data_IF_567538030858
#
_entry.id   IF_567538030858
#
_cell.length_a   1.000
_cell.length_b   1.000
_cell.length_c   1.000
_cell.angle_alpha   90.00
_cell.angle_beta   90.00
_cell.angle_gamma   90.00
#
_symmetry.space_group_name_H-M   'P 1'
#
loop_
_entity.id
_entity.type
_entity.pdbx_description
1 polymer ?
#
# COMPACT_ATOMS: atom_id res chain seq x y z
N UNK A 1 9.91 -9.59 27.95
CA UNK A 1 8.31 -9.99 27.26
C UNK A 1 8.02 -10.71 27.96
N UNK A 2 6.51 -11.06 29.26
CA UNK A 2 6.17 -11.49 30.19
C UNK A 2 4.67 -12.26 29.09
N UNK A 3 4.60 -13.50 28.86
CA UNK A 3 3.33 -13.81 28.60
C UNK A 3 2.35 -13.84 29.59
N UNK A 4 1.57 -13.92 29.29
CA UNK A 4 0.51 -13.74 30.37
C UNK A 4 -0.47 -15.12 29.86
N UNK A 5 -0.22 -15.81 30.75
CA UNK A 5 -0.50 -17.67 30.42
C UNK A 5 -2.39 -17.45 31.55
N UNK A 6 -3.07 -17.35 31.23
CA UNK A 6 -4.36 -17.36 31.72
C UNK A 6 -4.81 -18.77 32.05
N UNK A 7 -4.30 -19.28 32.62
CA UNK A 7 -4.88 -21.37 33.43
C UNK A 7 -6.01 -20.94 34.06
N UNK A 8 -6.84 -21.41 33.55
CA UNK A 8 -8.15 -21.91 34.58
C UNK A 8 -8.61 -23.45 34.79
N UNK A 9 -8.36 -23.74 35.96
CA UNK A 9 -8.52 -25.40 36.48
C UNK A 9 -9.19 -25.49 37.73
N UNK A 10 -10.09 -26.70 36.97
CA UNK A 10 -11.44 -27.20 38.82
C UNK A 10 -10.73 -27.78 39.35
N UNK A 11 -10.81 -27.01 40.57
CA UNK A 11 -10.08 -27.37 41.86
C UNK A 11 -10.56 -29.33 42.03
N UNK A 12 -9.20 -29.79 42.47
CA UNK A 12 -9.45 -31.36 42.26
C UNK A 12 -9.96 -32.01 41.23
N UNK A 13 -10.50 -31.67 40.08
CA UNK A 13 -10.63 -32.46 38.96
C UNK A 13 -9.43 -32.30 37.75
N UNK A 14 -9.11 -31.45 37.69
CA UNK A 14 -8.13 -30.63 36.95
C UNK A 14 -6.44 -31.32 37.25
N UNK A 15 -6.48 -32.25 38.49
CA UNK A 15 -5.05 -32.97 38.99
C UNK A 15 -5.12 -34.30 38.55
N UNK A 16 -6.36 -34.93 38.16
CA UNK A 16 -6.26 -36.47 37.98
C UNK A 16 -5.42 -36.53 36.63
N UNK A 17 -4.13 -37.66 37.04
CA UNK A 17 -3.29 -38.38 35.86
C UNK A 17 -4.45 -38.90 34.96
N UNK A 18 -4.03 -39.13 33.63
CA UNK A 18 -5.15 -39.03 32.55
C UNK A 18 -6.30 -38.12 32.18
N UNK A 19 -7.15 -37.88 32.90
CA UNK A 19 -8.90 -37.54 32.68
C UNK A 19 -8.35 -35.83 33.07
N UNK A 20 -7.61 -35.49 33.94
CA UNK A 20 -7.31 -33.77 34.28
C UNK A 20 -6.91 -33.01 33.32
N UNK A 21 -6.78 -33.09 32.20
CA UNK A 21 -6.74 -32.59 30.50
C UNK A 21 -7.72 -32.04 30.23
N UNK A 22 -9.16 -32.79 30.18
CA UNK A 22 -10.12 -32.05 30.59
C UNK A 22 -10.48 -30.95 30.96
N UNK A 23 -10.30 -31.28 32.24
CA UNK A 23 -11.03 -30.01 33.10
C UNK A 23 -9.79 -28.14 33.12
N UNK A 24 -8.78 -28.44 32.54
CA UNK A 24 -8.00 -27.93 32.05
C UNK A 24 -8.46 -26.76 30.66
N UNK A 25 -8.48 -25.45 31.30
CA UNK A 25 -8.39 -24.15 30.22
C UNK A 25 -7.33 -23.55 30.29
N UNK A 26 -6.32 -23.72 29.00
CA UNK A 26 -5.22 -23.18 29.26
C UNK A 26 -5.48 -21.84 27.44
N UNK A 27 -4.96 -19.97 27.67
CA UNK A 27 -5.47 -19.67 26.53
C UNK A 27 -4.28 -18.64 26.13
N UNK A 28 -3.57 -19.23 25.25
CA UNK A 28 -2.00 -18.40 24.76
C UNK A 28 -2.61 -17.49 23.90
N UNK A 29 -2.34 -16.15 24.09
CA UNK A 29 -2.34 -15.16 23.28
C UNK A 29 -0.40 -14.50 22.85
N UNK A 30 -0.43 -14.26 21.91
CA UNK A 30 0.66 -14.28 21.18
C UNK A 30 0.24 -12.78 20.18
N UNK A 31 0.73 -11.78 20.34
CA UNK A 31 0.63 -10.86 19.27
C UNK A 31 1.57 -9.99 19.08
N UNK A 32 2.13 -9.36 18.07
CA UNK A 32 3.82 -8.73 17.67
C UNK A 32 3.17 -8.00 16.21
N UNK A 33 3.60 -6.82 16.66
CA UNK A 33 3.08 -6.06 15.46
C UNK A 33 4.27 -4.51 15.47
N UNK A 34 4.57 -4.52 14.31
CA UNK A 34 5.76 -4.04 13.82
C UNK A 34 4.98 -2.97 12.83
N UNK A 35 5.11 -1.84 13.27
CA UNK A 35 5.15 -0.52 12.33
C UNK A 35 6.27 0.36 11.56
N UNK A 36 6.38 0.44 10.69
CA UNK A 36 7.92 1.75 10.24
C UNK A 36 7.71 2.44 9.09
N UNK A 37 7.84 3.64 9.17
CA UNK A 37 7.63 5.02 8.38
C UNK A 37 9.30 5.66 8.34
N UNK A 38 9.69 5.43 6.94
CA UNK A 38 11.07 5.80 6.45
C UNK A 38 10.44 6.93 5.45
N UNK A 39 11.50 7.60 5.67
CA UNK A 39 11.25 9.02 4.81
C UNK A 39 12.27 9.01 3.98
N UNK A 40 12.88 9.22 3.05
CA UNK A 40 13.76 9.00 1.81
C UNK A 40 14.13 10.77 1.20
N UNK A 41 14.76 11.47 1.91
CA UNK A 41 15.11 12.77 0.75
C UNK A 41 15.87 12.28 0.14
N UNK A 42 15.23 13.70 -0.95
CA UNK A 42 16.58 13.40 -1.77
C UNK A 42 16.44 15.11 -2.71
N UNK A 43 17.96 15.63 -2.56
CA UNK A 43 17.78 16.34 -3.79
C UNK A 43 17.68 16.80 -5.65
N UNK A 44 16.60 17.64 -5.64
CA UNK A 44 16.10 17.38 -7.04
C UNK A 44 16.85 19.11 -7.56
N UNK A 45 18.04 18.61 -8.56
CA UNK A 45 18.42 19.35 -9.25
C UNK A 45 18.81 19.57 -10.64
N UNK A 46 18.24 18.39 -11.53
CA UNK A 46 17.57 18.56 -12.80
C UNK A 46 16.07 18.18 -13.37
N UNK A 47 15.97 18.57 -14.24
CA UNK A 47 14.95 18.95 -14.50
C UNK A 47 14.20 17.19 -15.09
N UNK A 48 12.87 16.83 -15.40
CA UNK A 48 12.51 15.45 -15.36
C UNK A 48 13.19 14.92 -17.30
N UNK A 49 13.63 13.74 -17.22
CA UNK A 49 14.30 13.44 -18.72
C UNK A 49 13.31 12.24 -18.71
N UNK A 50 12.56 11.74 -19.54
CA UNK A 50 11.60 12.45 -20.43
C UNK A 50 10.33 13.18 -19.86
N UNK A 51 10.17 14.23 -20.48
CA UNK A 51 9.16 15.42 -20.11
C UNK A 51 8.11 14.48 -19.72
N UNK A 52 6.92 15.34 -19.04
CA UNK A 52 5.74 14.96 -17.96
C UNK A 52 4.95 14.79 -19.26
N UNK A 53 4.87 15.70 -20.70
CA UNK A 53 4.23 15.19 -21.24
C UNK A 53 3.98 13.77 -22.35
N UNK A 54 5.22 13.69 -22.55
CA UNK A 54 5.80 12.91 -23.50
C UNK A 54 5.58 11.38 -22.54
N UNK A 55 5.53 11.38 -21.16
CA UNK A 55 5.17 10.41 -20.45
C UNK A 55 3.55 10.07 -20.73
N UNK A 56 2.82 11.26 -20.66
CA UNK A 56 1.48 10.77 -20.14
C UNK A 56 0.87 10.68 -21.63
N UNK A 57 1.56 11.35 -22.88
CA UNK A 57 1.09 10.65 -24.30
C UNK A 57 0.98 9.09 -24.79
N UNK A 58 2.42 8.66 -23.69
CA UNK A 58 3.07 6.98 -23.99
C UNK A 58 1.62 6.32 -22.63
N UNK A 59 1.45 6.68 -21.90
CA UNK A 59 0.51 5.76 -20.75
C UNK A 59 -0.94 6.14 -21.55
N UNK A 60 -1.55 7.49 -21.98
CA UNK A 60 -2.87 7.00 -23.21
C UNK A 60 -2.83 6.26 -23.52
N UNK A 61 -1.53 6.45 -24.79
CA UNK A 61 -1.84 5.68 -26.48
C UNK A 61 -1.44 4.15 -25.69
N UNK A 62 -0.81 3.59 -24.83
CA UNK A 62 -0.77 1.98 -24.08
C UNK A 62 -1.95 1.98 -23.60
N UNK A 63 -3.10 2.77 -22.96
CA UNK A 63 -4.07 2.34 -22.02
C UNK A 63 -5.30 2.45 -23.67
N UNK A 64 -4.73 2.58 -24.61
CA UNK A 64 -6.47 2.55 -25.26
C UNK A 64 -7.28 4.14 -24.99
N UNK A 65 -6.90 5.00 -24.41
CA UNK A 65 -7.38 6.17 -23.60
C UNK A 65 -7.42 7.35 -24.48
N UNK A 66 -6.71 7.58 -25.65
CA UNK A 66 -6.04 7.85 -26.29
C UNK A 66 -7.49 9.16 -27.13
N UNK A 67 -7.30 9.80 -27.22
CA UNK A 67 -9.12 10.67 -27.61
C UNK A 67 -8.42 11.60 -28.79
N UNK A 68 -7.21 11.76 -28.61
CA UNK A 68 -6.35 13.06 -29.61
C UNK A 68 -6.69 12.68 -31.02
N UNK A 69 -7.85 11.85 -31.63
CA UNK A 69 -7.91 11.17 -32.84
C UNK A 69 -9.09 11.68 -33.43
N UNK A 70 -10.16 12.01 -32.29
CA UNK A 70 -11.52 12.81 -32.39
C UNK A 70 -11.30 14.07 -33.51
N UNK A 71 -11.98 14.88 -34.06
CA UNK A 71 -11.55 15.93 -35.05
C UNK A 71 -11.70 17.40 -34.21
N UNK A 72 -13.10 17.36 -32.99
CA UNK A 72 -13.36 18.29 -32.34
C UNK A 72 -12.01 18.35 -30.76
N UNK A 73 -11.99 17.15 -30.39
CA UNK A 73 -11.17 17.63 -29.22
C UNK A 73 -9.64 17.55 -29.65
N UNK A 74 -8.87 17.26 -30.89
CA UNK A 74 -8.16 17.41 -31.57
C UNK A 74 -7.52 18.95 -31.94
N UNK A 75 -8.48 19.74 -32.30
CA UNK A 75 -8.05 21.29 -32.05
C UNK A 75 -8.05 21.94 -30.95
N UNK A 76 -8.93 21.48 -29.82
CA UNK A 76 -9.26 21.79 -28.36
C UNK A 76 -7.90 21.60 -28.27
N UNK A 77 -7.46 20.04 -27.98
CA UNK A 77 -6.01 19.82 -27.56
C UNK A 77 -5.07 20.50 -28.44
N UNK A 78 -4.57 20.74 -29.22
CA UNK A 78 -3.51 21.65 -30.02
C UNK A 78 -3.57 22.83 -29.46
N UNK A 79 -4.61 23.67 -29.44
CA UNK A 79 -4.45 25.32 -28.84
C UNK A 79 -3.77 24.84 -27.14
N UNK A 80 -4.55 23.92 -26.31
CA UNK A 80 -3.88 24.24 -25.12
C UNK A 80 -2.43 23.64 -24.94
N UNK A 81 -2.10 23.12 -25.93
CA UNK A 81 -0.77 21.84 -25.51
C UNK A 81 0.27 23.13 -26.58
N UNK A 82 -0.22 24.13 -27.36
CA UNK A 82 0.47 25.07 -27.97
C UNK A 82 1.59 26.49 -27.09
N UNK A 83 0.46 26.59 -26.02
CA UNK A 83 0.68 27.30 -24.71
C UNK A 83 1.91 27.12 -23.45
N UNK A 84 1.85 25.36 -23.35
CA UNK A 84 2.81 24.93 -23.11
C UNK A 84 4.58 25.42 -23.31
N UNK A 85 4.63 25.23 -24.52
CA UNK A 85 5.92 25.04 -25.14
C UNK A 85 6.35 26.28 -25.34
N UNK A 86 6.03 27.56 -24.92
CA UNK A 86 6.40 29.16 -25.04
C UNK A 86 6.71 29.42 -23.56
N UNK A 87 6.82 28.53 -22.21
CA UNK A 87 7.10 28.61 -20.77
C UNK A 87 8.37 27.66 -20.96
N UNK A 88 8.99 27.36 -21.75
CA UNK A 88 10.23 25.76 -21.22
C UNK A 88 11.48 27.20 -21.13
#
# INVERSE_FOLDING_TARGET
MQIPILSKVFRFLGKLPLIGSLFRYSSKNKSNVVRVFMIEPKEIVDPLTPDASESVNNILKQSGAWSGDDKLQKWVRVYLDRGQEVIK
#
